data_IF_423049990421
#
_entry.id   IF_423049990421
#
_cell.length_a   1.000
_cell.length_b   1.000
_cell.length_c   1.000
_cell.angle_alpha   90.00
_cell.angle_beta   90.00
_cell.angle_gamma   90.00
#
_symmetry.space_group_name_H-M   'P 1'
#
loop_
_entity.id
_entity.type
_entity.pdbx_description
1 polymer ?
#
# COMPACT_ATOMS: atom_id res chain seq x y z
N UNK A 1 12.06 -24.96 50.85
CA UNK A 1 11.40 -24.66 49.81
C UNK A 1 11.16 -22.57 49.75
N UNK A 2 11.57 -22.19 48.76
CA UNK A 2 11.35 -20.66 49.03
C UNK A 2 9.95 -20.81 47.96
N UNK A 3 9.31 -19.64 49.06
CA UNK A 3 7.95 -19.55 48.83
C UNK A 3 7.28 -18.51 47.60
N UNK A 4 6.90 -19.03 46.39
CA UNK A 4 6.20 -18.60 45.46
C UNK A 4 6.17 -17.30 45.20
N UNK A 5 5.26 -17.29 46.29
CA UNK A 5 4.67 -15.43 46.80
C UNK A 5 5.35 -14.12 46.36
N UNK A 6 6.67 -13.97 47.08
CA UNK A 6 7.65 -12.60 47.12
C UNK A 6 7.49 -12.17 46.08
N UNK A 7 7.98 -13.37 44.85
CA UNK A 7 8.80 -12.83 43.71
C UNK A 7 7.84 -11.98 42.36
N UNK A 8 6.26 -12.31 42.39
CA UNK A 8 4.97 -12.26 42.01
C UNK A 8 4.69 -10.66 42.14
N UNK A 9 4.67 -10.33 44.00
CA UNK A 9 4.35 -9.02 44.19
C UNK A 9 5.47 -7.96 44.18
N UNK A 10 6.85 -8.60 43.45
CA UNK A 10 7.96 -7.63 43.31
C UNK A 10 7.87 -7.17 41.94
N UNK A 11 7.37 -8.03 40.73
CA UNK A 11 7.38 -7.70 39.52
C UNK A 11 6.25 -6.75 39.40
N UNK A 12 5.02 -6.92 39.89
CA UNK A 12 3.84 -6.16 39.93
C UNK A 12 4.15 -4.64 40.41
N UNK A 13 4.96 -4.79 41.24
CA UNK A 13 5.44 -3.29 42.23
C UNK A 13 6.62 -2.62 40.88
N UNK A 14 7.08 -3.18 40.47
CA UNK A 14 8.24 -2.54 39.48
C UNK A 14 7.82 -2.24 38.11
N UNK A 15 6.84 -3.14 37.90
CA UNK A 15 5.65 -2.66 36.74
C UNK A 15 4.62 -1.46 36.54
N UNK A 16 3.92 -1.42 38.03
CA UNK A 16 3.33 -0.42 38.35
C UNK A 16 4.53 1.14 38.42
N UNK A 17 5.48 1.31 38.85
CA UNK A 17 6.19 2.31 39.16
C UNK A 17 6.95 3.02 38.19
N UNK A 18 7.14 2.22 37.27
CA UNK A 18 7.87 2.42 35.67
C UNK A 18 7.04 2.54 34.83
N UNK A 19 5.73 1.75 34.70
CA UNK A 19 4.48 2.23 33.66
C UNK A 19 4.24 3.64 34.17
N UNK A 20 3.94 4.06 35.77
CA UNK A 20 3.63 5.42 35.98
C UNK A 20 4.84 6.77 35.59
N UNK A 21 6.11 6.34 35.81
CA UNK A 21 7.10 7.42 35.76
C UNK A 21 7.39 7.35 33.81
N UNK A 22 7.01 6.19 32.79
CA UNK A 22 7.74 6.19 32.01
C UNK A 22 6.25 6.25 30.64
N UNK A 23 5.10 5.74 31.46
CA UNK A 23 4.12 5.48 30.70
C UNK A 23 3.34 6.95 29.87
N UNK A 24 3.61 8.28 30.13
CA UNK A 24 2.73 9.41 29.28
C UNK A 24 3.54 9.44 28.12
N UNK A 25 4.81 9.44 28.50
CA UNK A 25 6.22 9.64 27.49
C UNK A 25 5.93 8.58 26.19
N UNK A 26 5.36 7.24 26.50
CA UNK A 26 5.63 6.27 25.46
C UNK A 26 4.12 6.42 24.79
N UNK A 27 3.11 6.74 25.36
CA UNK A 27 1.92 6.97 25.14
C UNK A 27 1.83 8.51 24.16
N UNK A 28 2.63 9.48 24.31
CA UNK A 28 2.83 10.69 23.84
C UNK A 28 3.75 10.10 22.01
N UNK A 29 4.68 9.38 22.18
CA UNK A 29 5.39 9.10 21.25
C UNK A 29 4.81 8.21 20.45
N UNK A 30 3.52 7.07 20.92
CA UNK A 30 2.83 5.98 20.36
C UNK A 30 1.47 6.58 19.46
N UNK A 31 1.27 8.11 20.36
CA UNK A 31 0.01 9.11 19.76
C UNK A 31 0.68 9.90 18.34
N UNK A 32 1.96 10.10 18.36
CA UNK A 32 2.18 10.88 17.19
C UNK A 32 3.49 9.74 15.70
N UNK A 33 3.42 8.78 16.49
CA UNK A 33 3.74 7.55 15.21
C UNK A 33 2.42 6.87 14.94
N UNK A 34 0.98 6.97 15.24
CA UNK A 34 0.04 6.64 15.01
C UNK A 34 -0.50 7.70 13.77
N UNK A 35 0.04 8.85 14.24
CA UNK A 35 -0.57 9.67 12.54
C UNK A 35 0.24 9.59 11.24
N UNK A 36 1.46 9.49 11.17
CA UNK A 36 2.06 8.64 9.94
C UNK A 36 1.99 7.58 9.63
N UNK A 37 1.46 6.65 10.90
CA UNK A 37 1.55 5.08 10.22
C UNK A 37 -0.37 5.47 9.36
N UNK A 38 -1.30 6.25 10.17
CA UNK A 38 -2.40 5.99 9.70
C UNK A 38 -2.24 6.92 8.17
N UNK A 39 -1.82 7.82 8.01
CA UNK A 39 -1.52 8.58 7.12
C UNK A 39 -0.78 7.49 5.64
N UNK A 40 0.31 6.79 5.80
CA UNK A 40 0.34 5.73 4.89
C UNK A 40 0.18 4.97 4.73
N UNK A 41 -1.22 4.29 5.58
CA UNK A 41 -2.14 3.43 5.10
C UNK A 41 -3.20 3.99 4.40
N UNK A 42 -3.48 5.55 4.49
CA UNK A 42 -4.30 5.92 3.64
C UNK A 42 -3.67 6.31 2.38
N UNK A 43 -2.55 6.84 2.47
CA UNK A 43 -1.90 6.71 0.92
C UNK A 43 -1.82 5.45 0.40
N UNK A 44 -1.81 4.39 0.88
CA UNK A 44 -1.37 2.70 0.57
C UNK A 44 -2.87 2.24 -0.46
N UNK A 45 -4.04 2.95 0.53
CA UNK A 45 -5.31 2.63 0.11
C UNK A 45 -5.39 3.44 -1.37
N UNK A 46 -5.22 4.91 -1.52
CA UNK A 46 -5.81 5.26 -2.28
C UNK A 46 -5.07 5.30 -3.62
N UNK A 47 -3.73 4.42 -3.32
CA UNK A 47 -2.91 4.13 -4.67
C UNK A 47 -3.57 2.55 -5.02
N UNK A 48 -4.45 1.77 -4.31
CA UNK A 48 -4.86 0.90 -4.34
C UNK A 48 -6.25 1.34 -5.16
N UNK A 49 -6.58 2.23 -4.85
CA UNK A 49 -8.59 2.97 -5.21
C UNK A 49 -7.88 3.48 -6.72
N UNK A 50 -6.84 4.20 -7.22
CA UNK A 50 -6.26 4.50 -8.20
C UNK A 50 -6.23 3.88 -9.15
N UNK A 51 -5.50 2.61 -8.96
CA UNK A 51 -4.95 1.66 -9.75
C UNK A 51 -6.26 0.66 -9.99
N UNK A 52 -7.14 0.65 -9.26
CA UNK A 52 -8.34 -0.23 -10.05
C UNK A 52 -9.43 0.51 -10.14
N UNK A 53 -9.90 1.32 -10.65
CA UNK A 53 -10.18 2.60 -11.24
C UNK A 53 -9.73 2.72 -12.57
N UNK A 54 -8.32 2.48 -12.65
CA UNK A 54 -8.03 2.49 -14.22
C UNK A 54 -7.97 1.25 -14.86
N UNK A 55 -8.12 0.25 -14.19
CA UNK A 55 -8.17 -0.86 -14.60
C UNK A 55 -9.86 -1.44 -14.85
N UNK A 56 -10.71 -0.88 -14.08
CA UNK A 56 -12.21 -0.44 -14.51
C UNK A 56 -12.49 0.17 -15.48
N UNK A 57 -11.78 1.75 -15.77
CA UNK A 57 -11.88 2.41 -16.96
C UNK A 57 -11.02 1.25 -18.23
N UNK A 58 -9.96 1.48 -18.37
CA UNK A 58 -9.33 0.25 -19.25
C UNK A 58 -10.49 -0.92 -20.00
N UNK A 59 -11.01 -1.60 -18.62
CA UNK A 59 -11.78 -2.66 -19.20
C UNK A 59 -13.13 -2.37 -19.84
N UNK A 60 -13.46 -1.17 -20.06
CA UNK A 60 -14.88 -0.27 -20.82
C UNK A 60 -14.57 -0.62 -22.37
N UNK A 61 -13.10 0.06 -22.48
CA UNK A 61 -12.45 0.66 -23.75
C UNK A 61 -12.01 -0.10 -24.54
N UNK A 62 -12.33 -0.06 -25.99
CA UNK A 62 -11.73 -0.83 -27.30
C UNK A 62 -10.23 -0.81 -27.12
N UNK A 63 -9.72 -2.32 -27.13
CA UNK A 63 -8.41 -2.62 -26.77
C UNK A 63 -8.08 -2.15 -25.39
N UNK A 64 -8.49 -1.62 -24.21
CA UNK A 64 -8.15 -0.91 -23.30
C UNK A 64 -6.87 -1.40 -22.42
N UNK A 65 -5.57 -0.97 -22.34
CA UNK A 65 -4.74 -1.19 -21.65
C UNK A 65 -4.16 0.06 -20.34
N UNK A 66 -3.41 -0.45 -19.76
CA UNK A 66 -3.31 0.62 -18.22
C UNK A 66 -1.58 0.21 -18.26
N UNK A 67 -1.18 1.46 -18.15
CA UNK A 67 0.03 1.93 -18.20
C UNK A 67 0.39 2.98 -16.28
N UNK A 68 1.54 1.97 -15.55
CA UNK A 68 2.01 2.68 -14.46
C UNK A 68 2.99 3.45 -15.06
N UNK A 69 2.85 4.90 -14.52
CA UNK A 69 3.79 5.99 -14.39
C UNK A 69 4.25 6.53 -13.57
N UNK A 70 4.52 7.38 -13.17
CA UNK A 70 5.59 8.36 -11.35
C UNK A 70 5.03 10.45 -12.61
N UNK A 71 4.46 10.77 -12.16
CA UNK A 71 4.23 12.53 -12.70
C UNK A 71 5.59 12.52 -12.28
N UNK A 72 6.06 13.44 -13.51
CA UNK A 72 7.46 14.40 -13.99
C UNK A 72 7.37 15.73 -13.14
N UNK A 73 6.17 15.96 -12.62
CA UNK A 73 6.32 17.25 -12.43
C UNK A 73 5.49 17.27 -10.33
N UNK A 74 5.05 16.20 -10.33
CA UNK A 74 5.05 16.29 -9.08
C UNK A 74 6.27 15.87 -8.09
N UNK A 75 6.49 15.46 -6.80
CA UNK A 75 7.47 14.88 -6.00
C UNK A 75 7.88 13.26 -6.62
N UNK A 76 7.08 12.63 -7.56
CA UNK A 76 7.99 11.61 -8.36
C UNK A 76 7.31 10.21 -7.44
N UNK A 77 7.01 10.64 -6.24
CA UNK A 77 6.83 9.45 -5.23
C UNK A 77 4.80 8.68 -5.46
N UNK A 78 4.33 8.91 -6.05
CA UNK A 78 3.32 8.66 -6.24
C UNK A 78 3.04 8.41 -7.95
N UNK A 79 2.04 6.98 -7.60
CA UNK A 79 1.78 6.47 -8.94
C UNK A 79 0.96 6.75 -9.57
N UNK A 80 1.30 7.18 -11.12
CA UNK A 80 -0.18 7.38 -11.85
C UNK A 80 -0.27 6.31 -12.93
N UNK A 81 -1.77 5.79 -13.44
CA UNK A 81 -1.95 4.93 -13.61
C UNK A 81 -2.90 5.39 -15.12
N UNK A 82 -1.69 5.76 -16.28
CA UNK A 82 -2.67 5.85 -17.43
C UNK A 82 -3.10 4.86 -18.68
N UNK A 83 -4.31 5.32 -18.96
CA UNK A 83 -5.38 4.46 -19.41
C UNK A 83 -4.93 4.92 -21.05
N UNK A 84 -4.95 3.76 -21.88
CA UNK A 84 -5.01 3.65 -23.41
C UNK A 84 -6.02 2.76 -23.93
N UNK A 85 -7.01 3.95 -25.36
CA UNK A 85 -7.65 3.07 -25.87
C UNK A 85 -6.46 2.79 -27.27
N UNK A 86 -5.73 1.04 -27.54
CA UNK A 86 -5.03 0.58 -28.26
C UNK A 86 -3.60 1.52 -27.82
N UNK A 87 -2.90 2.49 -29.05
CA UNK A 87 -2.23 3.67 -28.54
C UNK A 87 -2.46 4.82 -28.19
N UNK A 88 -3.57 5.63 -27.95
CA UNK A 88 -3.63 6.71 -27.84
C UNK A 88 -4.29 6.77 -25.80
N UNK A 89 -3.46 7.37 -25.31
CA UNK A 89 -3.33 7.67 -23.79
C UNK A 89 -5.06 8.57 -23.55
N UNK A 90 -6.22 8.07 -23.07
CA UNK A 90 -7.11 8.88 -22.72
C UNK A 90 -7.43 9.42 -21.38
N UNK A 91 -7.05 9.14 -20.23
CA UNK A 91 -6.98 8.98 -18.92
C UNK A 91 -6.33 8.87 -17.82
N UNK A 92 -6.12 9.89 -17.06
CA UNK A 92 -4.74 8.89 -15.57
C UNK A 92 -5.98 8.89 -14.94
N UNK A 93 -4.95 7.94 -13.67
CA UNK A 93 -5.90 7.93 -12.64
C UNK A 93 -4.81 7.69 -11.59
N UNK A 94 -4.51 8.63 -10.33
CA UNK A 94 -5.54 9.21 -9.98
C UNK A 94 -5.45 10.31 -10.85
N UNK A 95 -6.51 11.80 -11.16
CA UNK A 95 -6.22 12.96 -12.10
C UNK A 95 -5.06 13.79 -11.93
N UNK A 96 -4.63 13.40 -12.95
CA UNK A 96 -3.17 14.50 -12.45
C UNK A 96 -3.50 15.85 -13.77
N UNK A 97 -2.91 17.00 -13.00
CA UNK A 97 -2.70 17.95 -13.75
C UNK A 97 -2.03 18.58 -14.73
N UNK A 98 -0.70 17.02 -14.86
CA UNK A 98 0.27 17.02 -16.12
C UNK A 98 -0.46 16.49 -17.13
N UNK A 99 -0.16 17.16 -18.22
CA UNK A 99 -0.83 16.44 -19.46
C UNK A 99 -0.27 15.12 -19.79
N UNK A 100 -1.16 14.61 -20.37
CA UNK A 100 -0.88 12.34 -20.85
C UNK A 100 0.11 12.46 -21.22
N UNK A 101 0.60 13.41 -22.30
CA UNK A 101 1.76 13.28 -22.99
C UNK A 101 2.93 13.38 -22.68
N UNK A 102 2.92 14.05 -21.29
CA UNK A 102 4.99 14.28 -20.24
C UNK A 102 4.55 13.09 -19.85
N UNK A 103 3.56 12.60 -18.78
CA UNK A 103 2.82 11.26 -18.13
C UNK A 103 3.86 10.16 -18.90
N UNK A 104 3.89 10.21 -19.94
CA UNK A 104 4.28 8.89 -20.81
C UNK A 104 5.17 9.54 -21.70
N UNK A 105 6.84 10.25 -21.92
CA UNK A 105 6.98 10.65 -22.69
C UNK A 105 8.08 9.79 -22.50
N UNK A 106 8.45 9.50 -20.84
CA UNK A 106 9.63 8.82 -20.25
C UNK A 106 9.66 7.22 -19.77
N UNK A 107 8.36 6.74 -20.44
CA UNK A 107 7.72 5.18 -19.62
C UNK A 107 8.16 4.59 -21.02
N UNK A 108 8.42 3.53 -20.46
CA UNK A 108 8.18 2.29 -21.61
C UNK A 108 7.11 1.90 -21.42
N UNK A 109 6.17 2.08 -22.63
CA UNK A 109 4.56 2.01 -23.56
C UNK A 109 4.88 0.22 -23.42
N UNK A 110 5.98 -0.67 -23.74
CA UNK A 110 5.67 -2.29 -23.63
C UNK A 110 5.64 -2.68 -22.07
N UNK A 111 5.43 -1.94 -21.59
CA UNK A 111 5.04 -2.59 -19.90
C UNK A 111 3.60 -2.01 -19.77
N UNK A 112 2.91 -1.80 -20.81
CA UNK A 112 1.22 -1.94 -20.52
C UNK A 112 0.77 -3.12 -20.19
N UNK A 113 -0.16 -2.92 -19.77
CA UNK A 113 -1.16 -4.51 -19.19
C UNK A 113 -2.21 -4.08 -19.59
N UNK A 114 -3.31 -5.56 -20.04
CA UNK A 114 -4.47 -5.87 -20.68
C UNK A 114 -5.09 -5.90 -18.97
N UNK A 115 -6.22 -5.25 -19.03
CA UNK A 115 -7.05 -5.65 -17.43
C UNK A 115 -7.40 -7.25 -17.56
N UNK A 116 -7.42 -7.88 -19.00
CA UNK A 116 -8.18 -9.72 -18.89
C UNK A 116 -6.48 -10.59 -18.51
N UNK A 117 -5.24 -9.60 -18.60
CA UNK A 117 -4.13 -10.43 -18.28
C UNK A 117 -3.90 -10.32 -16.84
N UNK A 118 -4.86 -9.43 -16.03
CA UNK A 118 -3.92 -9.12 -14.56
C UNK A 118 -4.38 -10.30 -13.75
N UNK A 119 -3.67 -10.69 -12.42
CA UNK A 119 -4.64 -11.57 -11.79
C UNK A 119 -5.59 -11.38 -11.02
N UNK A 120 -6.04 -12.63 -11.26
CA UNK A 120 -7.76 -12.41 -10.74
C UNK A 120 -7.40 -12.47 -8.71
N UNK A 121 -7.80 -11.89 -8.09
CA UNK A 121 -8.02 -12.04 -6.05
C UNK A 121 -7.41 -13.63 -6.28
N UNK A 122 -8.17 -14.55 -6.87
CA UNK A 122 -8.39 -16.29 -6.97
C UNK A 122 -7.02 -16.51 -7.10
N UNK A 123 -6.34 -16.48 -8.23
CA UNK A 123 -5.21 -16.55 -8.88
C UNK A 123 -4.00 -16.28 -7.64
N UNK A 124 -4.54 -14.94 -7.32
CA UNK A 124 -3.14 -14.47 -6.45
C UNK A 124 -3.22 -15.18 -4.87
N UNK A 125 -4.25 -15.87 -4.79
CA UNK A 125 -4.00 -16.77 -3.51
C UNK A 125 -3.63 -18.32 -3.89
N UNK A 126 -3.75 -18.71 -4.98
CA UNK A 126 -3.00 -19.54 -5.56
C UNK A 126 -1.61 -19.83 -5.17
N UNK A 127 -1.16 -18.42 -6.00
CA UNK A 127 0.19 -18.42 -5.94
C UNK A 127 1.00 -17.95 -4.77
N UNK A 128 0.41 -17.50 -3.47
CA UNK A 128 0.59 -17.71 -1.85
C UNK A 128 1.33 -19.09 -1.85
N UNK A 129 2.52 -18.54 -1.22
CA UNK A 129 3.67 -20.46 -1.16
C UNK A 129 2.60 -21.03 0.02
N UNK A 130 2.07 -22.01 -0.31
CA UNK A 130 1.58 -23.00 0.77
C UNK A 130 2.35 -23.30 1.57
N UNK A 131 2.58 -22.75 2.56
CA UNK A 131 3.91 -22.69 4.05
C UNK A 131 3.62 -23.98 3.88
N UNK A 132 4.55 -25.15 3.92
CA UNK A 132 4.45 -26.30 3.62
C UNK A 132 4.53 -26.75 5.27
N UNK A 133 3.70 -27.15 5.55
CA UNK A 133 3.39 -27.87 6.95
C UNK A 133 4.35 -29.24 7.10
N UNK A 134 4.85 -29.09 7.30
CA UNK A 134 6.45 -30.37 7.23
C UNK A 134 7.78 -29.45 7.98
N UNK A 135 6.78 -29.67 9.21
CA UNK A 135 8.18 -30.02 10.65
C UNK A 135 7.48 -31.37 11.46
N UNK A 136 7.91 -32.60 10.83
CA UNK A 136 7.90 -33.28 11.53
C UNK A 136 9.14 -34.10 12.36
#
# INVERSE_FOLDING_TARGET
>A
MPSKGKAVGSLVKWGVKYGVKYGPHVVVLAQQAKEPAMKAAQTALDRQKARRRAIEHAATVREGTVLKTFDPRADHSEPVWVVFSADDPIAAHPTSTTPLAELIANSDLATRVRPADLPTPADRIKQLPRKARRAR
#
